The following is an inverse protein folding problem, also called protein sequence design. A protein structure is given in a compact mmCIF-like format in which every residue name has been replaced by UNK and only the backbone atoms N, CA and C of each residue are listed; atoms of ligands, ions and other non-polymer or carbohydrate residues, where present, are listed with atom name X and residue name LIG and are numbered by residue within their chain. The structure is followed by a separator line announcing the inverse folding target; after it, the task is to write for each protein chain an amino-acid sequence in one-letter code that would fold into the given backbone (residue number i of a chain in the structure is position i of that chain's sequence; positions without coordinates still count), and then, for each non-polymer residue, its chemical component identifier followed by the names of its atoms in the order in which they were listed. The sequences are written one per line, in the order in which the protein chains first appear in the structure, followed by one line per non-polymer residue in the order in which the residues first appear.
data_IF_813723122646
#
_entry.id   IF_813723122646
#
_cell.length_a   1.000
_cell.length_b   1.000
_cell.length_c   1.000
_cell.angle_alpha   90.00
_cell.angle_beta   90.00
_cell.angle_gamma   90.00
#
_symmetry.space_group_name_H-M   'P 1'
#
loop_
_entity.id
_entity.type
_entity.pdbx_description
1 polymer ?
#
# COMPACT_ATOMS: atom_id res chain seq x y z
N UNK A 1 38.61 6.03 -1.80
CA UNK A 1 37.75 6.56 -0.74
C UNK A 1 36.82 8.20 -0.70
N UNK A 2 37.33 9.19 -0.98
CA UNK A 2 36.50 10.62 -1.14
C UNK A 2 35.10 9.94 -1.93
N UNK A 3 35.34 9.38 -3.46
CA UNK A 3 33.82 9.21 -4.03
C UNK A 3 32.70 8.41 -3.51
N UNK A 4 33.71 7.22 -2.33
CA UNK A 4 32.52 6.62 -1.95
C UNK A 4 31.96 7.21 -0.75
N UNK A 5 32.48 7.94 0.20
CA UNK A 5 31.44 8.80 1.32
C UNK A 5 30.86 9.95 0.28
N UNK A 6 31.36 10.63 -0.42
CA UNK A 6 30.38 11.59 -1.34
C UNK A 6 29.22 10.80 -1.66
N UNK A 7 29.11 9.59 -2.19
CA UNK A 7 28.11 8.68 -2.88
C UNK A 7 27.03 9.05 -1.49
N UNK A 8 28.03 8.40 -0.23
CA UNK A 8 27.06 8.08 1.06
C UNK A 8 26.40 9.08 1.44
N UNK A 9 27.03 10.04 1.33
CA UNK A 9 26.52 11.41 1.88
C UNK A 9 25.20 12.06 0.90
N UNK A 10 25.38 11.46 -0.12
CA UNK A 10 24.21 12.27 -1.14
C UNK A 10 23.21 11.50 -0.82
N UNK A 11 23.12 9.81 -0.78
CA UNK A 11 22.25 8.97 -0.44
C UNK A 11 21.56 9.12 0.98
N UNK A 12 22.30 9.75 2.29
CA UNK A 12 21.59 10.08 3.26
C UNK A 12 20.56 11.53 2.87
N UNK A 13 21.53 12.27 2.53
CA UNK A 13 20.53 13.58 2.02
C UNK A 13 19.69 13.64 1.76
N UNK A 14 19.17 12.75 0.33
CA UNK A 14 18.12 12.13 -0.40
C UNK A 14 17.01 11.51 0.56
N UNK A 15 18.05 10.69 1.29
CA UNK A 15 16.64 9.84 2.53
C UNK A 15 16.16 10.55 3.69
N UNK A 16 16.82 11.51 3.71
CA UNK A 16 16.42 12.77 4.99
C UNK A 16 15.54 13.90 3.91
N UNK A 17 15.16 14.43 2.57
CA UNK A 17 14.67 14.80 1.53
C UNK A 17 13.25 14.19 2.04
N UNK A 18 13.46 12.91 1.39
CA UNK A 18 12.34 11.65 1.13
C UNK A 18 11.50 11.61 2.42
N UNK A 19 12.08 11.68 3.59
CA UNK A 19 11.44 11.25 4.48
C UNK A 19 10.92 12.37 5.36
N UNK A 20 11.35 13.71 4.97
CA UNK A 20 10.22 14.78 5.72
C UNK A 20 9.81 15.99 4.60
N UNK A 21 9.91 15.29 3.17
CA UNK A 21 9.26 16.14 2.79
C UNK A 21 8.03 15.45 1.62
N UNK A 22 8.49 13.82 1.48
CA UNK A 22 6.97 12.80 0.66
C UNK A 22 5.80 12.98 1.59
N UNK A 23 4.92 13.03 0.77
CA UNK A 23 3.76 12.98 1.46
C UNK A 23 3.23 11.63 2.38
N UNK A 24 3.29 11.51 3.39
CA UNK A 24 2.40 10.86 3.99
C UNK A 24 1.03 10.57 4.65
N UNK A 25 0.65 9.56 4.51
CA UNK A 25 -1.03 9.77 5.02
C UNK A 25 -1.34 9.43 6.66
N UNK A 26 -2.16 10.03 7.27
CA UNK A 26 -1.93 10.43 8.33
C UNK A 26 -1.85 11.24 9.08
N UNK A 27 -0.81 11.41 10.03
CA UNK A 27 -0.35 12.95 10.99
C UNK A 27 0.30 12.41 12.03
N UNK A 28 1.23 13.27 12.61
CA UNK A 28 1.92 13.34 13.69
C UNK A 28 0.64 13.47 15.05
N UNK A 29 0.99 12.72 16.21
CA UNK A 29 -0.32 12.26 17.15
C UNK A 29 0.04 13.96 17.99
N UNK A 30 -1.12 14.16 18.83
CA UNK A 30 -1.33 15.68 19.57
C UNK A 30 -0.57 15.60 20.54
N UNK A 31 -0.57 17.09 21.31
CA UNK A 31 -0.27 16.38 22.89
C UNK A 31 -1.35 15.76 23.53
N UNK A 32 -2.87 16.44 23.05
CA UNK A 32 -3.69 15.68 23.86
C UNK A 32 -4.00 14.10 23.70
N UNK A 33 -3.94 13.96 22.29
CA UNK A 33 -3.84 12.91 21.43
C UNK A 33 -3.16 11.93 22.75
N UNK A 34 -2.11 12.06 22.74
CA UNK A 34 -0.85 11.32 23.41
C UNK A 34 -1.12 11.43 24.92
N UNK A 35 -1.77 12.27 25.54
CA UNK A 35 -2.76 12.21 26.83
C UNK A 35 -3.72 11.31 26.94
N UNK A 36 -4.79 11.48 26.14
CA UNK A 36 -5.95 10.25 25.56
C UNK A 36 -5.66 9.16 25.34
N UNK A 37 -4.20 8.58 24.55
CA UNK A 37 -3.61 7.17 24.58
C UNK A 37 -2.95 6.40 25.83
N UNK A 38 -2.48 7.46 26.41
CA UNK A 38 -1.99 6.94 28.11
C UNK A 38 -3.20 6.53 29.13
N UNK A 39 -4.03 7.10 29.07
CA UNK A 39 -5.19 6.39 29.82
C UNK A 39 -5.84 5.19 29.52
N UNK A 40 -5.29 4.64 27.98
CA UNK A 40 -5.53 3.29 27.62
C UNK A 40 -4.78 2.00 28.65
N UNK A 41 -5.84 1.20 29.49
CA UNK A 41 -5.22 -0.17 30.03
C UNK A 41 -4.16 -1.00 29.51
N UNK A 42 -3.63 -0.44 28.58
CA UNK A 42 -3.05 -1.29 27.28
C UNK A 42 -1.69 -0.39 27.33
N UNK A 43 -1.37 0.71 27.82
CA UNK A 43 -0.57 1.83 27.76
C UNK A 43 0.32 1.42 28.92
N UNK A 44 1.59 0.88 29.10
CA UNK A 44 2.40 0.57 30.03
C UNK A 44 3.82 0.85 29.34
N UNK A 45 4.94 1.53 30.18
CA UNK A 45 6.24 1.65 30.87
C UNK A 45 6.22 2.40 29.93
N UNK A 46 5.27 3.61 29.20
CA UNK A 46 5.80 4.13 28.28
C UNK A 46 5.60 4.24 26.70
N UNK A 47 5.13 3.16 26.60
CA UNK A 47 4.29 2.67 25.20
C UNK A 47 3.06 1.89 25.15
N UNK A 48 2.04 1.38 23.97
CA UNK A 48 1.15 0.92 23.81
C UNK A 48 2.22 -0.77 24.09
N UNK A 49 0.76 -1.38 24.81
CA UNK A 49 1.20 -3.00 24.53
C UNK A 49 0.22 -2.99 23.41
N UNK A 50 -0.01 -4.25 22.62
CA UNK A 50 -0.72 -5.13 22.21
C UNK A 50 -1.48 -6.12 23.10
N UNK A 51 -2.68 -6.13 23.28
CA UNK A 51 -2.90 -7.62 23.76
C UNK A 51 -2.93 -8.78 23.66
N UNK A 52 -2.46 -8.84 22.38
CA UNK A 52 -1.97 -10.16 21.97
C UNK A 52 -0.39 -10.56 21.17
N UNK A 53 0.02 -11.14 20.81
CA UNK A 53 1.37 -11.34 20.26
C UNK A 53 1.23 -10.39 19.22
N UNK A 54 2.50 -10.09 18.85
CA UNK A 54 2.98 -9.57 17.32
C UNK A 54 4.20 -9.88 17.29
N UNK A 55 4.55 -9.76 16.01
CA UNK A 55 5.80 -10.55 15.51
C UNK A 55 7.11 -9.53 16.28
N UNK A 56 8.10 -10.26 16.48
CA UNK A 56 9.02 -9.45 17.36
C UNK A 56 9.64 -8.77 16.01
N UNK A 57 10.38 -7.12 17.08
CA UNK A 57 11.00 -7.04 15.90
C UNK A 57 12.50 -7.37 15.30
N UNK A 58 12.60 -7.22 13.66
CA UNK A 58 13.79 -8.01 13.34
C UNK A 58 15.12 -7.39 14.29
N UNK A 59 16.19 -8.36 14.43
CA UNK A 59 17.29 -7.70 14.92
C UNK A 59 18.00 -7.49 13.46
N UNK A 60 19.02 -6.37 13.62
CA UNK A 60 20.21 -5.80 12.23
C UNK A 60 20.08 -6.97 11.59
N UNK A 61 20.95 -8.16 11.87
CA UNK A 61 21.48 -9.26 11.47
C UNK A 61 20.54 -10.01 10.69
N UNK A 62 19.02 -9.97 10.90
CA UNK A 62 17.87 -11.04 10.04
C UNK A 62 17.65 -9.37 9.40
N UNK A 63 17.66 -8.85 9.49
CA UNK A 63 16.98 -7.42 8.16
C UNK A 63 18.38 -7.57 7.26
N UNK A 64 19.38 -7.84 7.73
CA UNK A 64 21.10 -7.83 6.71
C UNK A 64 20.72 -9.08 6.28
N UNK A 65 20.29 -9.89 7.14
CA UNK A 65 19.94 -11.11 5.59
C UNK A 65 18.87 -11.38 4.73
N UNK A 66 18.00 -10.65 5.59
CA UNK A 66 16.83 -10.47 4.50
C UNK A 66 17.43 -9.85 3.30
N UNK A 67 17.85 -8.69 3.34
CA UNK A 67 18.07 -7.66 2.53
C UNK A 67 19.20 -8.68 1.35
N UNK A 68 20.23 -9.34 1.64
CA UNK A 68 20.79 -10.18 0.95
C UNK A 68 19.87 -11.13 0.41
N UNK A 69 18.74 -11.97 0.90
CA UNK A 69 18.02 -13.03 0.10
C UNK A 69 17.41 -12.40 -1.07
N UNK A 70 16.59 -10.68 -0.22
CA UNK A 70 15.86 -10.40 -1.56
C UNK A 70 16.96 -10.14 -2.79
N UNK A 71 18.20 -9.88 -2.87
CA UNK A 71 18.89 -9.69 -4.11
C UNK A 71 19.54 -10.75 -4.44
N UNK A 72 19.81 -11.96 -3.61
CA UNK A 72 20.53 -13.14 -4.02
C UNK A 72 19.42 -14.24 -4.59
N UNK A 73 17.86 -14.15 -3.99
CA UNK A 73 17.45 -15.41 -4.08
C UNK A 73 16.34 -15.26 -5.45
N UNK A 74 16.67 -16.16 -6.40
CA UNK A 74 15.61 -16.42 -7.47
C UNK A 74 14.56 -17.23 -6.80
N UNK A 75 13.10 -16.71 -6.50
CA UNK A 75 12.33 -17.65 -6.65
C UNK A 75 11.27 -18.07 -7.90
N UNK A 76 11.41 -19.51 -8.05
CA UNK A 76 10.39 -20.45 -9.06
C UNK A 76 9.03 -19.85 -8.99
N UNK A 77 8.58 -19.85 -9.84
CA UNK A 77 7.15 -19.22 -10.76
C UNK A 77 6.77 -17.76 -9.65
N UNK A 78 7.56 -17.02 -8.91
CA UNK A 78 7.57 -16.20 -8.34
C UNK A 78 6.84 -15.01 -9.07
N UNK A 79 7.02 -15.24 -10.08
CA UNK A 79 6.00 -14.09 -11.15
C UNK A 79 4.91 -14.75 -12.20
N UNK A 80 4.16 -14.59 -12.77
CA UNK A 80 3.28 -14.87 -13.98
C UNK A 80 4.17 -14.63 -14.94
N UNK A 81 4.16 -15.57 -16.18
CA UNK A 81 4.72 -15.81 -17.10
C UNK A 81 4.51 -14.97 -18.49
N UNK A 82 3.18 -14.44 -17.82
CA UNK A 82 2.03 -14.21 -19.36
C UNK A 82 1.28 -12.67 -17.64
N UNK A 83 0.57 -11.42 -19.11
CA UNK A 83 0.16 -10.73 -18.04
C UNK A 83 -1.29 -11.37 -17.95
N UNK A 84 -1.39 -11.02 -16.42
CA UNK A 84 -2.96 -11.39 -16.18
C UNK A 84 -4.25 -10.37 -16.75
N UNK A 85 -5.13 -11.44 -17.87
CA UNK A 85 -5.57 -11.02 -18.75
C UNK A 85 -7.35 -10.58 -17.92
N UNK A 86 -7.38 -9.42 -17.71
CA UNK A 86 -9.22 -9.21 -16.84
C UNK A 86 -10.36 -9.43 -17.68
N UNK A 87 -11.13 -9.88 -17.28
CA UNK A 87 -12.49 -9.85 -17.67
C UNK A 87 -13.53 -8.23 -17.63
N UNK A 88 -13.30 -7.81 -19.04
CA UNK A 88 -13.78 -6.35 -19.27
C UNK A 88 -15.08 -6.05 -18.79
N UNK A 89 -15.22 -5.46 -18.67
CA UNK A 89 -16.94 -4.48 -18.13
C UNK A 89 -17.09 -3.29 -18.67
N UNK A 90 -18.19 -3.32 -19.28
CA UNK A 90 -18.90 -2.18 -19.80
C UNK A 90 -19.15 -1.49 -18.69
N UNK A 91 -18.73 0.20 -18.62
CA UNK A 91 -19.71 1.39 -18.11
C UNK A 91 -20.71 1.21 -17.38
N UNK A 92 -21.74 0.73 -18.84
CA UNK A 92 -23.01 0.67 -18.51
C UNK A 92 -23.30 -0.22 -17.29
N UNK A 93 -22.49 -1.18 -17.39
CA UNK A 93 -22.82 -2.75 -16.46
C UNK A 93 -22.62 -2.26 -15.47
N UNK A 94 -21.78 -1.16 -14.94
CA UNK A 94 -20.79 -1.05 -13.81
C UNK A 94 -21.88 -0.11 -13.05
N UNK A 95 -21.87 0.95 -13.64
CA UNK A 95 -22.96 2.20 -13.25
C UNK A 95 -24.43 2.17 -13.10
N UNK A 96 -24.75 1.46 -13.46
CA UNK A 96 -26.27 1.13 -13.60
C UNK A 96 -26.90 -0.55 -12.73
N UNK A 97 -25.39 -0.57 -12.07
CA UNK A 97 -25.68 -2.12 -11.17
C UNK A 97 -26.61 -1.94 -9.95
N UNK A 98 -28.03 -2.79 -10.33
CA UNK A 98 -28.75 -2.67 -9.00
C UNK A 98 -29.17 -3.86 -8.42
N UNK A 99 -27.76 -4.88 -8.90
CA UNK A 99 -28.22 -6.35 -8.35
C UNK A 99 -28.06 -6.55 -7.02
N UNK A 100 -27.42 -7.82 -6.51
CA UNK A 100 -26.75 -8.42 -5.26
C UNK A 100 -25.61 -7.67 -5.31
N UNK A 101 -25.61 -7.98 -4.13
CA UNK A 101 -23.90 -7.39 -3.58
C UNK A 101 -22.82 -8.19 -4.61
N UNK A 102 -22.04 -7.30 -4.95
CA UNK A 102 -20.71 -7.66 -5.79
C UNK A 102 -19.21 -7.55 -5.71
N UNK A 103 -18.52 -7.84 -5.71
CA UNK A 103 -17.01 -7.59 -5.78
C UNK A 103 -16.82 -7.66 -7.01
N UNK A 104 -15.57 -6.51 -7.34
CA UNK A 104 -15.08 -6.27 -8.99
C UNK A 104 -13.58 -5.92 -8.26
N UNK A 105 -12.81 -7.31 -8.80
CA UNK A 105 -11.15 -7.31 -8.52
C UNK A 105 -10.29 -6.38 -9.59
N UNK A 106 -9.62 -5.70 -9.03
CA UNK A 106 -8.26 -4.91 -9.77
C UNK A 106 -6.93 -5.50 -9.82
N UNK A 107 -7.21 -6.28 -8.81
CA UNK A 107 -5.58 -6.77 -8.54
C UNK A 107 -5.17 -6.44 -7.41
N UNK A 108 -4.31 -7.18 -6.80
CA UNK A 108 -3.87 -7.50 -4.88
C UNK A 108 -5.54 -6.74 -4.24
N UNK A 109 -4.56 -6.30 -3.21
CA UNK A 109 -6.54 -6.18 -2.91
C UNK A 109 -7.14 -4.29 -3.09
N UNK A 110 -7.19 -4.52 -4.16
CA UNK A 110 -7.77 -3.23 -4.87
C UNK A 110 -8.67 -4.05 -5.42
N UNK A 111 -10.42 -3.69 -4.84
CA UNK A 111 -11.90 -3.80 -4.64
C UNK A 111 -12.60 -2.60 -4.79
N UNK A 112 -13.69 -2.78 -6.25
CA UNK A 112 -15.03 -1.83 -6.09
C UNK A 112 -16.01 -3.03 -5.76
N UNK A 113 -16.48 -2.60 -4.10
CA UNK A 113 -17.64 -3.65 -3.65
C UNK A 113 -19.11 -2.59 -4.39
N UNK A 114 -20.31 -3.12 -4.57
CA UNK A 114 -21.15 -3.08 -4.84
C UNK A 114 -22.31 -3.54 -3.61
N UNK A 115 -22.63 -2.51 -2.90
CA UNK A 115 -23.59 -3.21 -2.16
C UNK A 115 -24.61 -2.39 -1.74
N UNK A 116 -26.27 -2.38 -1.91
CA UNK A 116 -27.47 -1.43 -1.58
C UNK A 116 -27.55 -0.25 -2.09
N UNK A 117 -27.31 0.03 -3.45
CA UNK A 117 -26.73 0.71 -4.38
C UNK A 117 -25.91 1.72 -4.04
N UNK A 118 -24.49 1.34 -3.56
CA UNK A 118 -23.48 1.78 -2.62
C UNK A 118 -22.09 1.79 -3.38
N UNK A 119 -21.40 2.29 -4.47
CA UNK A 119 -20.33 1.84 -4.81
C UNK A 119 -19.33 2.06 -3.69
N UNK A 120 -18.16 1.10 -3.12
CA UNK A 120 -17.14 1.79 -1.96
C UNK A 120 -15.98 0.89 -3.19
N UNK A 121 -14.66 1.74 -2.88
CA UNK A 121 -13.51 1.53 -3.25
C UNK A 121 -13.00 1.08 -2.29
N UNK A 122 -12.26 0.13 -1.96
CA UNK A 122 -11.12 -0.66 -1.59
C UNK A 122 -10.27 -0.95 -1.73
N UNK A 123 -8.73 -0.33 -0.61
CA UNK A 123 -7.29 -0.02 -1.20
C UNK A 123 -7.72 0.18 -2.51
N UNK A 124 -7.42 1.07 -2.82
CA UNK A 124 -7.57 1.44 -4.41
C UNK A 124 -5.96 1.54 -4.66
N UNK A 125 -5.12 0.61 -5.20
CA UNK A 125 -3.88 0.92 -6.25
C UNK A 125 -3.93 0.71 -7.47
N UNK A 126 -4.25 1.76 -8.19
CA UNK A 126 -4.25 1.66 -9.48
C UNK A 126 -3.07 2.38 -10.48
N UNK A 127 -1.85 2.89 -9.59
CA UNK A 127 -0.94 3.09 -10.57
C UNK A 127 0.07 1.77 -10.64
N UNK A 128 1.08 2.31 -11.79
CA UNK A 128 2.05 0.58 -12.56
C UNK A 128 2.75 0.11 -11.87
N UNK A 129 3.05 0.95 -10.24
CA UNK A 129 3.60 -0.13 -9.31
C UNK A 129 3.48 0.60 -7.56
N UNK A 130 3.75 -0.43 -6.53
CA UNK A 130 3.26 -0.37 -5.58
C UNK A 130 4.51 0.64 -4.43
N UNK A 131 5.29 1.72 -5.13
CA UNK A 131 6.16 2.27 -4.91
C UNK A 131 6.18 3.86 -4.97
N UNK A 132 6.71 4.81 -4.05
CA UNK A 132 6.66 6.30 -3.87
C UNK A 132 7.73 6.75 -5.16
N UNK A 133 8.24 5.95 -6.22
CA UNK A 133 8.59 6.19 -7.49
C UNK A 133 8.78 4.85 -8.65
N UNK A 134 8.16 5.13 -9.35
CA UNK A 134 8.25 4.25 -10.89
C UNK A 134 9.57 3.00 -11.13
N UNK A 135 10.55 4.11 -10.42
CA UNK A 135 12.20 2.56 -10.27
C UNK A 135 12.27 2.06 -9.57
N UNK A 136 11.49 1.97 -8.15
CA UNK A 136 11.32 1.51 -6.83
C UNK A 136 10.44 0.10 -6.91
N UNK A 137 9.90 0.07 -7.23
CA UNK A 137 8.36 -0.48 -7.09
C UNK A 137 8.49 -1.81 -8.45
N UNK A 138 8.58 -2.89 -8.17
CA UNK A 138 7.87 -3.95 -9.50
C UNK A 138 6.75 -3.61 -10.15
N UNK A 139 7.05 -3.51 -11.10
CA UNK A 139 5.10 -3.27 -12.07
C UNK A 139 4.29 -4.44 -11.71
N UNK A 140 2.75 -3.99 -11.55
CA UNK A 140 2.09 -4.48 -12.06
C UNK A 140 1.83 -5.74 -12.82
N UNK A 141 0.96 -7.57 -12.65
CA UNK A 141 0.54 -8.25 -13.33
C UNK A 141 -0.08 -8.12 -14.55
N UNK A 142 -1.17 -7.55 -14.29
CA UNK A 142 -2.02 -6.80 -15.44
C UNK A 142 -2.00 -5.11 -15.64
N UNK A 143 -1.73 -5.37 -17.37
CA UNK A 143 -1.82 -3.90 -18.01
C UNK A 143 -3.01 -3.16 -18.28
N UNK A 144 -4.30 -4.18 -18.02
CA UNK A 144 -5.26 -3.44 -18.24
C UNK A 144 -6.16 -3.44 -16.74
N UNK A 145 -7.59 -2.97 -16.66
CA UNK A 145 -8.41 -2.87 -15.41
C UNK A 145 -9.88 -3.95 -16.20
N UNK A 146 -10.95 -4.77 -15.51
CA UNK A 146 -11.59 -4.56 -15.51
C UNK A 146 -12.70 -3.72 -15.98
N UNK A 147 -12.04 -2.33 -15.52
CA UNK A 147 -12.56 -1.32 -16.20
C UNK A 147 -11.72 0.19 -15.86
N UNK A 148 -11.69 0.72 -16.47
CA UNK A 148 -10.85 2.16 -16.67
C UNK A 148 -11.38 3.18 -15.39
N UNK A 149 -10.09 3.27 -14.57
CA UNK A 149 -10.50 4.53 -13.46
C UNK A 149 -11.58 5.50 -14.18
N UNK A 150 -11.39 6.39 -15.10
CA UNK A 150 -12.27 7.02 -15.69
C UNK A 150 -14.09 6.31 -16.36
N UNK A 151 -13.92 5.43 -15.81
CA UNK A 151 -15.05 4.63 -16.42
C UNK A 151 -16.06 4.16 -15.48
N UNK A 152 -15.41 4.30 -13.84
CA UNK A 152 -15.83 4.04 -12.58
C UNK A 152 -17.47 4.87 -12.69
N UNK A 153 -18.35 4.34 -11.59
CA UNK A 153 -19.05 4.49 -11.22
C UNK A 153 -19.03 6.10 -10.18
N UNK A 154 -19.89 6.89 -9.46
CA UNK A 154 -19.93 7.86 -8.86
C UNK A 154 -19.52 6.69 -7.37
N UNK A 155 -18.18 6.96 -6.78
CA UNK A 155 -17.75 6.22 -5.40
C UNK A 155 -18.57 7.38 -4.25
N UNK A 156 -19.32 6.63 -3.31
CA UNK A 156 -19.65 6.84 -2.19
C UNK A 156 -18.46 6.87 -1.30
N UNK A 157 -17.73 5.57 -1.02
CA UNK A 157 -16.36 6.14 0.01
C UNK A 157 -15.31 4.77 -0.44
N UNK A 158 -13.97 5.71 0.30
CA UNK A 158 -13.29 5.10 -0.50
C UNK A 158 -12.80 4.33 1.32
N UNK A 159 -12.06 3.04 1.49
CA UNK A 159 -11.70 2.61 2.65
C UNK A 159 -10.11 2.09 2.37
N UNK A 160 -8.84 2.22 3.16
CA UNK A 160 -7.61 1.93 3.22
C UNK A 160 -7.48 1.41 4.32
N UNK A 161 -7.01 -0.13 4.25
CA UNK A 161 -6.85 -0.51 5.54
C UNK A 161 -5.30 -0.50 6.47
N UNK A 162 -4.41 0.52 5.53
CA UNK A 162 -3.28 0.94 5.98
C UNK A 162 -2.84 1.90 4.80
N UNK A 163 -1.55 2.51 5.15
CA UNK A 163 -0.86 3.31 4.35
C UNK A 163 0.46 3.48 3.51
N UNK A 164 0.72 1.77 3.37
CA UNK A 164 1.39 1.30 2.68
C UNK A 164 1.21 1.08 0.99
N UNK A 165 2.33 1.55 0.07
CA UNK A 165 2.07 1.79 -1.44
C UNK A 165 1.12 0.64 -1.99
N UNK A 166 1.40 -0.29 -1.93
CA UNK A 166 0.40 -1.71 -2.33
C UNK A 166 -1.15 -1.25 -2.22
N UNK A 167 -1.11 -0.52 -1.09
CA UNK A 167 -2.81 -0.13 -0.73
C UNK A 167 -3.23 0.60 -0.71
N UNK A 168 -2.43 2.31 -0.74
CA UNK A 168 -2.74 3.29 -0.95
C UNK A 168 -1.64 3.93 -1.94
N UNK A 169 -2.38 4.62 -2.97
CA UNK A 169 -1.96 5.23 -3.94
C UNK A 169 -1.64 6.80 -3.91
N UNK A 170 -1.22 7.78 -4.84
CA UNK A 170 -1.31 9.05 -4.49
C UNK A 170 -1.27 9.20 -6.15
N UNK A 171 -1.02 8.66 -7.21
CA UNK A 171 -1.30 9.03 -8.52
C UNK A 171 -2.83 9.02 -9.40
#
# INVERSE_FOLDING_TARGET
MIAIVSIIGVLVVIYLLFTNYYPSFGGDVSKEQQKTYQLSSNYKDGKFRNSNDVPKEMSLSETLSLVYTFFTTKVPNGRPTKDIIPQHLKKVNVSNYKGDTRLIWFGHSSFLLQINGKNILIDPMFGKVPAPHPLLGSSRFNKEFPIEIDQLPVIDAVIYSHDHYDHLDYE
#
